data_IF_057023668563
#
_entry.id   IF_057023668563
#
_cell.length_a   1.000
_cell.length_b   1.000
_cell.length_c   1.000
_cell.angle_alpha   90.00
_cell.angle_beta   90.00
_cell.angle_gamma   90.00
#
_symmetry.space_group_name_H-M   'P 1'
#
loop_
_entity.id
_entity.type
_entity.pdbx_description
1 polymer ?
#
# COMPACT_ATOMS: atom_id res chain seq x y z
N UNK A 1 1.44 4.70 -12.59
CA UNK A 1 2.41 5.02 -12.43
C UNK A 1 2.87 3.52 -11.75
N UNK A 2 4.51 3.74 -11.63
CA UNK A 2 5.27 3.12 -10.85
C UNK A 2 5.55 3.97 -9.61
N UNK A 3 5.82 3.68 -8.41
CA UNK A 3 6.10 4.57 -7.70
C UNK A 3 5.73 4.16 -6.07
N UNK A 4 7.04 4.78 -5.23
CA UNK A 4 6.70 4.67 -3.83
C UNK A 4 6.35 5.45 -2.91
N UNK A 5 5.99 6.70 -3.26
CA UNK A 5 5.33 8.25 -2.30
C UNK A 5 4.20 7.49 -1.94
N UNK A 6 3.96 7.45 -0.83
CA UNK A 6 2.35 6.81 -0.37
C UNK A 6 1.50 8.25 -0.71
N UNK A 7 2.35 8.90 -0.37
CA UNK A 7 0.81 9.82 -0.44
C UNK A 7 0.20 10.48 -2.20
N UNK A 8 1.12 9.70 -3.15
CA UNK A 8 0.60 9.56 -4.36
C UNK A 8 -0.26 8.08 -4.68
N UNK A 9 0.12 6.88 -3.77
CA UNK A 9 -0.29 5.46 -3.66
C UNK A 9 -1.56 6.08 -3.22
N UNK A 10 -1.98 6.43 -1.74
CA UNK A 10 -2.99 6.54 -1.47
C UNK A 10 -4.28 6.84 -2.09
N UNK A 11 -4.00 7.90 -3.11
CA UNK A 11 -4.86 8.59 -4.12
C UNK A 11 -5.15 7.34 -5.28
N UNK A 12 -4.55 6.54 -5.96
CA UNK A 12 -4.83 5.72 -7.19
C UNK A 12 -6.25 4.91 -6.45
N UNK A 13 -6.88 4.57 -7.40
CA UNK A 13 -7.99 4.22 -7.99
C UNK A 13 -8.02 2.25 -7.73
N UNK A 14 -6.95 2.16 -7.99
CA UNK A 14 -6.15 0.56 -8.09
C UNK A 14 -4.73 0.48 -7.93
N UNK A 15 -4.24 -0.62 -7.75
CA UNK A 15 -3.20 -0.86 -7.16
C UNK A 15 -2.46 -2.12 -7.23
N UNK A 16 -1.15 -2.45 -7.97
CA UNK A 16 -0.52 -3.53 -7.86
C UNK A 16 0.73 -3.70 -7.89
N UNK A 17 0.69 -4.59 -6.21
CA UNK A 17 1.99 -4.57 -5.56
C UNK A 17 2.76 -5.70 -5.85
N UNK A 18 3.77 -5.48 -6.04
CA UNK A 18 5.23 -6.69 -6.53
C UNK A 18 6.14 -6.80 -5.89
N UNK A 19 6.25 -7.86 -5.45
CA UNK A 19 7.36 -8.71 -4.55
C UNK A 19 7.41 -9.98 -4.55
N UNK A 20 7.58 -10.27 -3.12
CA UNK A 20 7.47 -9.58 -1.50
C UNK A 20 9.20 -9.26 -1.69
N UNK A 21 9.81 -9.54 -1.98
CA UNK A 21 11.52 -9.13 -2.19
C UNK A 21 11.50 -8.29 -3.77
N UNK A 22 12.91 -7.56 -3.51
CA UNK A 22 13.92 -7.34 -4.82
C UNK A 22 14.64 -8.21 -5.18
N UNK A 23 14.73 -8.39 -6.65
CA UNK A 23 15.51 -9.38 -7.26
C UNK A 23 14.89 -10.50 -7.44
N UNK A 24 16.04 -11.34 -7.05
CA UNK A 24 15.40 -12.76 -7.38
C UNK A 24 14.39 -13.36 -6.46
N UNK A 25 14.48 -12.55 -5.40
CA UNK A 25 13.16 -13.00 -4.35
C UNK A 25 12.01 -12.02 -4.85
N UNK A 26 11.86 -11.30 -5.47
CA UNK A 26 10.90 -10.86 -6.14
C UNK A 26 10.15 -11.00 -7.44
N UNK A 27 8.99 -10.15 -7.64
CA UNK A 27 8.35 -10.71 -9.40
C UNK A 27 7.37 -11.27 -9.38
N UNK A 28 6.61 -11.52 -8.34
CA UNK A 28 5.37 -12.16 -8.27
C UNK A 28 3.99 -10.76 -7.71
N UNK A 29 3.18 -10.89 -8.23
CA UNK A 29 1.88 -10.09 -7.85
C UNK A 29 1.67 -10.19 -6.27
N UNK A 30 1.94 -9.74 -5.33
CA UNK A 30 1.69 -9.74 -3.74
C UNK A 30 0.15 -9.36 -3.58
N UNK A 31 -0.44 -8.44 -4.07
CA UNK A 31 -1.32 -7.36 -3.76
C UNK A 31 -1.97 -6.79 -4.89
N UNK A 32 -3.41 -6.99 -5.07
CA UNK A 32 -4.38 -6.23 -6.09
C UNK A 32 -5.02 -5.77 -5.74
N UNK A 33 -5.99 -4.85 -6.06
CA UNK A 33 -7.17 -3.75 -5.92
C UNK A 33 -7.16 -2.51 -5.69
N UNK A 34 -7.54 -1.65 -4.66
CA UNK A 34 -7.75 -0.29 -4.07
C UNK A 34 -6.66 -0.41 -2.68
N UNK A 35 -6.19 0.95 -2.61
CA UNK A 35 -5.70 0.98 -1.84
C UNK A 35 -6.02 0.55 -0.35
N UNK A 36 -7.15 0.45 -0.03
CA UNK A 36 -7.88 -0.30 1.36
C UNK A 36 -7.76 -1.60 1.43
N UNK A 37 -8.08 -2.16 0.08
CA UNK A 37 -7.95 -3.56 -0.01
C UNK A 37 -6.28 -4.22 0.07
N UNK A 38 -5.40 -3.46 -0.41
CA UNK A 38 -3.94 -3.68 -0.62
C UNK A 38 -3.40 -3.12 0.91
N UNK A 39 -4.05 -2.68 1.66
CA UNK A 39 -3.64 -2.24 2.75
C UNK A 39 -3.95 -3.41 4.00
N UNK A 40 -4.65 -4.06 3.66
CA UNK A 40 -5.27 -5.36 4.49
C UNK A 40 -4.61 -6.47 4.03
N UNK A 41 -3.84 -6.52 3.22
CA UNK A 41 -2.75 -7.44 2.81
C UNK A 41 -1.53 -8.05 3.84
N UNK A 42 -1.47 -8.74 4.54
CA UNK A 42 -0.45 -8.92 5.40
C UNK A 42 1.19 -9.21 4.72
N UNK A 43 1.06 -9.71 3.55
CA UNK A 43 2.31 -10.35 2.64
C UNK A 43 2.43 -8.30 1.93
N UNK A 44 2.40 -8.09 2.23
CA UNK A 44 2.70 -6.27 1.16
C UNK A 44 3.01 -5.43 2.19
N UNK A 45 4.35 -5.41 1.81
CA UNK A 45 5.08 -4.26 2.19
C UNK A 45 4.80 -3.36 2.22
N UNK A 46 4.13 -2.77 1.02
CA UNK A 46 3.20 -1.56 0.55
C UNK A 46 1.66 -1.47 1.20
N UNK A 47 1.25 -2.45 1.65
CA UNK A 47 -0.18 -2.52 2.87
C UNK A 47 0.04 -1.82 3.65
N UNK A 48 1.23 -2.37 4.56
CA UNK A 48 1.97 -2.45 5.66
C UNK A 48 2.25 -0.86 6.36
N UNK A 49 2.77 0.00 5.66
CA UNK A 49 2.77 1.39 5.15
C UNK A 49 1.83 2.36 4.93
N UNK A 50 0.83 1.62 3.79
CA UNK A 50 -0.16 2.46 3.34
C UNK A 50 -1.21 2.72 4.24
N UNK A 51 -1.27 1.31 5.33
CA UNK A 51 -2.59 1.32 6.46
C UNK A 51 -2.79 2.21 7.19
N UNK A 52 -1.89 2.86 8.17
CA UNK A 52 -1.78 4.29 9.13
C UNK A 52 -2.07 5.53 7.97
N UNK A 53 -1.50 5.41 6.69
CA UNK A 53 -2.47 6.72 6.36
C UNK A 53 -3.88 7.19 5.88
N UNK A 54 -4.35 5.96 5.73
CA UNK A 54 -5.87 5.97 5.65
C UNK A 54 -6.77 5.92 6.10
N UNK A 55 -5.99 5.75 7.74
CA UNK A 55 -6.82 6.00 9.49
C UNK A 55 -6.78 7.37 9.26
N UNK A 56 -8.43 7.94 9.67
CA UNK A 56 -8.72 9.25 9.75
C UNK A 56 -7.88 9.49 10.68
N UNK A 57 -7.13 11.12 11.04
CA UNK A 57 -6.31 11.19 11.98
C UNK A 57 -7.09 11.76 13.32
N UNK A 58 -7.29 11.10 14.49
CA UNK A 58 -8.19 11.59 15.13
C UNK A 58 -7.84 12.89 15.83
N UNK A 59 -8.30 14.28 15.12
CA UNK A 59 -8.24 15.32 15.84
C UNK A 59 -8.49 15.57 17.26
N UNK A 60 -7.15 16.01 17.94
CA UNK A 60 -7.43 16.14 19.49
C UNK A 60 -8.52 17.42 19.64
N UNK A 61 -9.28 17.23 20.33
CA UNK A 61 -10.09 18.47 20.45
C UNK A 61 -9.67 19.05 21.79
N UNK A 62 -9.72 20.16 20.99
CA UNK A 62 -9.11 21.08 22.64
C UNK A 62 -10.54 21.41 23.01
#
# INVERSE_FOLDING_TARGET
VIEHNLDVIKTADHLIDIGPEGGDGGGQVVATGTPEQVAEVSQSYTGHYLKPMLQPKKVAAE
#
